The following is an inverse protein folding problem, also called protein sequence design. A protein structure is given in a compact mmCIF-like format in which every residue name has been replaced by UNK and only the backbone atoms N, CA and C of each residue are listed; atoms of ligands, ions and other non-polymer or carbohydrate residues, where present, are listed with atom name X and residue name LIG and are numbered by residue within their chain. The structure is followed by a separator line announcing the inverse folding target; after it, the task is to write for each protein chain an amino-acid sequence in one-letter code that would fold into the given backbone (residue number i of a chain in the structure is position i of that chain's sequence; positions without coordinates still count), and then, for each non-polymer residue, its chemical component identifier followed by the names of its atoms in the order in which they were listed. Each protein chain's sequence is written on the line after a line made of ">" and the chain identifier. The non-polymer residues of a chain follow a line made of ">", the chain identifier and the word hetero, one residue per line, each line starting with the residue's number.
data_IF_982851481416
#
_entry.id   IF_982851481416
#
_cell.length_a   1.000
_cell.length_b   1.000
_cell.length_c   1.000
_cell.angle_alpha   90.00
_cell.angle_beta   90.00
_cell.angle_gamma   90.00
#
_symmetry.space_group_name_H-M   'P 1'
#
loop_
_entity.id
_entity.type
_entity.pdbx_description
1 polymer ?
#
# COMPACT_ATOMS: atom_id res chain seq x y z
N UNK A 1 -13.29 6.06 -1.56
CA UNK A 1 -13.62 4.37 -1.29
C UNK A 1 -12.74 4.36 -2.28
N UNK A 2 -11.48 4.15 -2.91
CA UNK A 2 -10.63 3.53 -4.10
C UNK A 2 -11.10 1.74 -3.72
N UNK A 3 -11.61 2.15 -4.91
CA UNK A 3 -12.48 0.50 -4.90
C UNK A 3 -11.03 -0.89 -5.85
N UNK A 4 -9.97 0.13 -5.79
CA UNK A 4 -8.85 -0.09 -6.83
C UNK A 4 -7.54 -1.56 -5.86
N UNK A 5 -7.56 -1.27 -4.62
CA UNK A 5 -7.03 -1.23 -3.78
C UNK A 5 -6.98 -2.90 -3.59
N UNK A 6 -7.90 -4.28 -4.00
CA UNK A 6 -8.36 -5.16 -4.07
C UNK A 6 -8.16 -5.87 -5.50
N UNK A 7 -7.23 -5.31 -6.64
CA UNK A 7 -6.79 -5.79 -7.76
C UNK A 7 -5.74 -6.34 -7.26
N UNK A 8 -5.83 -8.10 -7.62
CA UNK A 8 -4.70 -8.47 -8.05
C UNK A 8 -3.12 -8.22 -8.55
N UNK A 9 -2.16 -7.89 -7.98
CA UNK A 9 -1.34 -7.55 -8.12
C UNK A 9 -0.34 -8.53 -9.33
N UNK A 10 -0.66 -9.77 -9.29
CA UNK A 10 -0.27 -10.81 -10.41
C UNK A 10 -0.67 -10.74 -11.36
N UNK A 11 -1.77 -9.78 -11.76
CA UNK A 11 -2.16 -10.00 -13.19
C UNK A 11 -2.38 -8.46 -13.89
N UNK A 12 -1.13 -7.67 -13.53
CA UNK A 12 -1.16 -6.38 -13.42
C UNK A 12 0.48 -6.63 -14.21
N UNK A 13 0.68 -5.74 -15.51
CA UNK A 13 2.41 -4.93 -16.27
C UNK A 13 2.69 -4.66 -14.87
N UNK A 14 4.05 -4.06 -15.34
CA UNK A 14 5.40 -3.91 -14.10
C UNK A 14 4.86 -1.97 -14.50
N UNK A 15 4.41 -1.60 -15.71
CA UNK A 15 4.00 0.14 -15.67
C UNK A 15 2.47 0.29 -14.92
N UNK A 16 1.72 -0.58 -14.96
CA UNK A 16 0.48 -0.31 -13.96
C UNK A 16 0.78 -0.65 -12.20
N UNK A 17 1.90 -1.83 -12.01
CA UNK A 17 2.71 -1.77 -11.07
C UNK A 17 2.77 -0.60 -10.03
N UNK A 18 3.78 -0.41 -11.11
CA UNK A 18 4.61 1.32 -10.37
C UNK A 18 3.71 2.45 -10.19
N UNK A 19 2.47 2.32 -11.07
CA UNK A 19 1.39 3.54 -10.88
C UNK A 19 0.98 3.13 -9.58
N UNK A 20 0.59 1.84 -9.70
CA UNK A 20 -0.24 1.06 -8.04
C UNK A 20 0.35 1.72 -6.55
N UNK A 21 1.95 1.49 -6.82
CA UNK A 21 2.59 1.29 -5.44
C UNK A 21 2.89 3.13 -5.94
N UNK A 22 2.88 3.81 -6.56
CA UNK A 22 2.58 5.05 -6.44
C UNK A 22 1.46 5.41 -5.38
N UNK A 23 0.52 5.13 -5.79
CA UNK A 23 -0.92 5.36 -5.25
C UNK A 23 -0.31 4.97 -4.08
N UNK A 24 -0.50 3.93 -3.77
CA UNK A 24 -0.58 2.64 -2.56
C UNK A 24 0.50 3.61 -1.33
N UNK A 25 1.67 4.27 -1.99
CA UNK A 25 2.49 4.67 -0.87
C UNK A 25 2.28 6.68 -0.94
N UNK A 26 1.41 6.92 -1.80
CA UNK A 26 0.69 8.32 -1.38
C UNK A 26 -0.78 8.18 -0.03
N UNK A 27 -1.18 7.21 -0.27
CA UNK A 27 -2.32 6.72 1.17
C UNK A 27 -1.79 6.67 2.24
N UNK A 28 -0.50 5.74 2.22
CA UNK A 28 0.00 5.31 3.24
C UNK A 28 0.83 6.75 3.89
N UNK A 29 1.46 7.81 3.00
CA UNK A 29 1.52 8.78 3.62
C UNK A 29 0.77 10.10 3.95
N UNK A 30 -0.58 10.01 3.45
CA UNK A 30 -1.57 10.50 3.99
C UNK A 30 -2.20 9.96 5.45
N UNK A 31 -2.30 8.71 5.23
CA UNK A 31 -2.53 7.82 6.49
C UNK A 31 -1.62 8.42 7.72
N UNK A 32 -0.37 8.65 7.78
CA UNK A 32 0.65 8.60 8.46
C UNK A 32 0.22 10.31 8.95
N UNK A 33 -0.22 10.93 7.72
CA UNK A 33 -0.37 12.43 8.72
C UNK A 33 -1.39 12.49 9.40
N UNK A 34 -2.32 11.60 9.22
CA UNK A 34 -3.68 11.39 10.31
C UNK A 34 -3.61 10.46 10.78
N UNK A 35 -2.21 10.11 11.52
CA UNK A 35 -1.94 9.15 13.20
C UNK A 35 -2.63 9.34 14.00
N UNK A 36 -3.45 8.53 14.89
CA UNK A 36 -4.28 8.82 15.53
C UNK A 36 -3.35 9.39 17.31
N UNK A 37 -2.92 10.82 17.79
CA UNK A 37 -2.20 10.74 18.99
C UNK A 37 -2.60 9.81 20.00
N UNK A 38 -3.56 8.70 20.16
CA UNK A 38 -3.86 7.98 21.06
C UNK A 38 -3.59 6.66 20.54
N UNK A 39 -2.60 6.10 21.19
CA UNK A 39 -2.05 4.36 20.29
C UNK A 39 -2.42 3.66 20.80
N UNK A 40 -3.56 3.65 22.08
CA UNK A 40 -4.47 2.53 22.51
C UNK A 40 -6.23 2.81 22.19
N UNK A 41 -6.40 3.66 21.30
CA UNK A 41 -7.84 4.02 21.17
C UNK A 41 -8.05 3.11 19.98
N UNK A 42 -9.56 2.91 19.71
CA UNK A 42 -9.71 1.85 18.61
C UNK A 42 -9.71 2.71 17.29
N UNK A 43 -9.26 3.85 17.54
CA UNK A 43 -8.79 4.53 16.13
C UNK A 43 -7.83 4.89 15.38
N UNK A 44 -6.63 4.10 16.77
CA UNK A 44 -5.44 3.97 16.41
C UNK A 44 -5.64 2.42 15.76
N UNK A 45 -6.10 1.66 16.49
CA UNK A 45 -6.46 0.54 15.75
C UNK A 45 -7.02 0.19 14.40
N UNK A 46 -7.92 0.71 14.33
CA UNK A 46 -8.31 0.93 13.15
C UNK A 46 -7.41 1.53 11.92
N UNK A 47 -7.13 2.53 12.02
CA UNK A 47 -5.52 3.16 11.51
C UNK A 47 -4.60 2.38 11.25
N UNK A 48 -4.39 1.53 12.12
CA UNK A 48 -3.11 0.35 12.12
C UNK A 48 -3.25 -0.61 11.22
N UNK A 49 -4.30 -1.21 11.28
CA UNK A 49 -4.97 -2.40 10.50
C UNK A 49 -5.16 -1.99 9.18
N UNK A 50 -5.41 -0.65 8.74
CA UNK A 50 -5.80 0.30 7.49
C UNK A 50 -3.84 0.06 6.77
N UNK A 51 -3.26 0.78 8.06
CA UNK A 51 -1.70 1.43 7.58
C UNK A 51 -1.10 -0.40 7.29
N UNK A 52 -1.42 -1.49 8.14
CA UNK A 52 -0.91 -2.71 8.06
C UNK A 52 -1.09 -3.57 6.70
N UNK A 53 -2.40 -3.02 5.95
CA UNK A 53 -3.04 -4.03 4.67
C UNK A 53 -2.37 -2.75 3.68
N UNK A 54 -2.11 -1.47 3.94
CA UNK A 54 -0.73 -1.26 2.50
C UNK A 54 0.28 -1.70 2.42
N UNK A 55 1.15 -1.43 3.52
CA UNK A 55 2.30 -2.01 3.65
C UNK A 55 2.12 -3.15 3.26
N UNK A 56 1.63 -4.44 3.12
CA UNK A 56 1.59 -5.28 3.26
C UNK A 56 1.48 -5.32 1.59
N UNK A 57 0.39 -4.49 1.33
CA UNK A 57 0.23 -4.81 -0.44
C UNK A 57 1.28 -4.09 -1.00
N UNK A 58 2.22 -2.75 -0.95
CA UNK A 58 3.22 -2.50 -0.98
C UNK A 58 4.21 -3.27 -1.64
N UNK A 59 4.46 -4.05 -0.15
CA UNK A 59 5.31 -5.04 -0.25
C UNK A 59 5.30 -6.61 -1.43
N UNK A 60 3.90 -6.76 -1.29
CA UNK A 60 3.23 -7.77 -2.60
C UNK A 60 3.77 -7.07 -4.20
N UNK A 61 3.34 -5.78 -4.49
CA UNK A 61 3.40 -5.11 -5.55
C UNK A 61 5.09 -5.07 -5.88
N UNK A 62 6.05 -5.02 -4.85
CA UNK A 62 7.45 -4.46 -4.77
C UNK A 62 8.08 -6.02 -5.26
N UNK A 63 7.34 -7.04 -4.42
CA UNK A 63 7.99 -8.45 -4.48
C UNK A 63 7.85 -8.90 -6.24
N UNK A 64 6.15 -8.68 -6.84
CA UNK A 64 6.11 -8.31 -7.79
C UNK A 64 6.90 -7.94 -9.10
N UNK A 65 7.05 -6.29 -8.91
CA UNK A 65 8.59 -6.17 -9.67
C UNK A 65 9.50 -6.84 -9.95
N UNK A 66 10.26 -6.81 -8.26
CA UNK A 66 11.49 -7.89 -8.81
C UNK A 66 11.02 -9.08 -9.41
N UNK A 67 9.78 -9.56 -9.12
CA UNK A 67 9.68 -11.14 -9.64
C UNK A 67 10.19 -10.83 -11.33
N UNK A 68 9.24 -9.58 -11.86
CA UNK A 68 9.60 -9.04 -13.33
C UNK A 68 10.83 -9.00 -14.08
N UNK A 69 11.62 -8.62 -12.92
CA UNK A 69 13.23 -8.11 -13.41
C UNK A 69 13.31 -6.69 -13.53
N UNK A 70 12.72 -5.84 -12.54
CA UNK A 70 12.29 -4.47 -12.94
C UNK A 70 13.33 -4.38 -11.64
N UNK A 71 14.66 -3.82 -11.79
CA UNK A 71 14.88 -3.11 -10.79
C UNK A 71 14.44 -1.79 -9.92
N UNK A 72 14.36 -1.89 -8.79
CA UNK A 72 13.79 -0.77 -7.93
C UNK A 72 15.28 -0.16 -7.81
N UNK A 73 14.73 1.32 -8.46
CA UNK A 73 15.73 2.08 -8.48
C UNK A 73 15.77 3.20 -7.64
#
# INVERSE_FOLDING_TARGET
>A
MNMDLYRDPAAMDSEELRAYLSDVRCELETLNEDEPEDETSEEFVDWAEEHEALEDLADEIIDRLESLGEPLE
#
